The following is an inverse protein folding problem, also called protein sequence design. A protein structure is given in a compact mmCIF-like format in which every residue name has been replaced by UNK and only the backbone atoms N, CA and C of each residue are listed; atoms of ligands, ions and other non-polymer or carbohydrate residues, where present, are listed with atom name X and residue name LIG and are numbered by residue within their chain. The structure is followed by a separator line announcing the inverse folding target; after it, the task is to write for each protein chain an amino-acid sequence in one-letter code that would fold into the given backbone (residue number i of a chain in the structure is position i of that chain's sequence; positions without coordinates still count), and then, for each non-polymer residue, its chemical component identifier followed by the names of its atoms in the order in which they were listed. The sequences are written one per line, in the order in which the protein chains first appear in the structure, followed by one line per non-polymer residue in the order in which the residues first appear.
data_IF_791938097684
#
_entry.id   IF_791938097684
#
_cell.length_a   1.000
_cell.length_b   1.000
_cell.length_c   1.000
_cell.angle_alpha   90.00
_cell.angle_beta   90.00
_cell.angle_gamma   90.00
#
_symmetry.space_group_name_H-M   'P 1'
#
loop_
_entity.id
_entity.type
_entity.pdbx_description
1 polymer ?
#
# COMPACT_ATOMS: atom_id res chain seq x y z
N UNK A 1 -0.83 -20.51 4.65
CA UNK A 1 -0.63 -19.32 5.50
C UNK A 1 -1.06 -18.45 4.24
N UNK A 2 -1.10 -17.52 5.24
CA UNK A 2 -1.78 -16.00 4.86
C UNK A 2 -0.93 -15.47 4.11
N UNK A 3 -1.35 -14.24 3.25
CA UNK A 3 -0.80 -13.28 2.57
C UNK A 3 -0.40 -12.25 3.59
N UNK A 4 -0.08 -11.22 3.44
CA UNK A 4 0.19 -10.20 4.60
C UNK A 4 0.23 -9.30 3.37
N UNK A 5 -0.65 -8.03 3.85
CA UNK A 5 -1.45 -6.96 2.51
C UNK A 5 -0.76 -5.91 3.05
N UNK A 6 -0.01 -4.95 2.64
CA UNK A 6 0.79 -3.60 3.49
C UNK A 6 -0.45 -2.61 2.97
N UNK A 7 -0.72 -1.71 3.84
CA UNK A 7 -1.86 -0.65 3.05
C UNK A 7 -1.39 0.18 4.22
N UNK A 8 -1.62 1.90 3.42
CA UNK A 8 -0.90 2.80 4.06
C UNK A 8 -0.96 4.11 3.42
N UNK A 9 -0.50 5.16 3.71
CA UNK A 9 0.10 6.42 2.54
C UNK A 9 1.14 5.97 1.93
N UNK A 10 1.39 6.68 0.50
CA UNK A 10 2.89 6.36 -0.13
C UNK A 10 3.41 7.42 0.98
N UNK A 11 5.14 6.75 0.95
CA UNK A 11 6.03 7.25 1.69
C UNK A 11 5.78 6.42 3.50
N UNK A 12 4.93 5.49 3.24
CA UNK A 12 4.48 4.93 5.14
C UNK A 12 5.78 4.11 5.00
N UNK A 13 6.21 3.13 3.83
CA UNK A 13 7.35 2.86 3.57
C UNK A 13 7.11 1.25 4.03
N UNK A 14 6.12 1.21 2.88
CA UNK A 14 5.61 -0.48 2.76
C UNK A 14 6.11 -0.94 1.72
N UNK A 15 7.21 -0.73 0.59
CA UNK A 15 7.89 -1.53 -0.18
C UNK A 15 9.40 -1.97 0.67
N UNK A 16 9.58 -1.29 1.16
CA UNK A 16 11.23 -1.42 2.17
C UNK A 16 10.60 -2.51 3.10
N UNK A 17 9.59 -2.16 4.19
CA UNK A 17 9.17 -3.44 5.26
C UNK A 17 8.89 -4.44 4.48
N UNK A 18 8.17 -4.34 3.40
CA UNK A 18 7.49 -5.39 2.34
C UNK A 18 8.83 -6.69 2.46
N UNK A 19 9.85 -6.01 1.49
CA UNK A 19 10.91 -6.27 1.22
C UNK A 19 11.42 -7.18 2.31
N UNK A 20 11.99 -6.62 3.64
CA UNK A 20 12.51 -7.07 4.78
C UNK A 20 11.90 -8.00 5.21
N UNK A 21 10.43 -7.97 5.58
CA UNK A 21 9.01 -9.31 5.69
C UNK A 21 9.37 -10.40 5.37
N UNK A 22 9.00 -9.72 4.02
CA UNK A 22 9.15 -11.23 3.35
C UNK A 22 10.42 -12.15 3.42
N UNK A 23 11.74 -11.37 2.93
CA UNK A 23 13.12 -12.00 3.38
C UNK A 23 12.80 -12.95 5.02
N UNK A 24 12.37 -12.07 5.79
CA UNK A 24 12.63 -12.82 7.32
C UNK A 24 11.30 -13.85 7.73
N UNK A 25 10.36 -13.73 6.86
CA UNK A 25 9.12 -14.90 7.05
C UNK A 25 9.42 -16.17 5.76
N UNK A 26 10.64 -16.16 4.83
CA UNK A 26 10.76 -16.36 3.59
C UNK A 26 9.46 -16.61 2.59
N UNK A 27 8.90 -15.56 2.61
CA UNK A 27 7.87 -15.14 1.58
C UNK A 27 8.07 -15.16 0.01
N UNK A 28 7.13 -14.80 -0.76
CA UNK A 28 7.47 -13.86 -1.94
C UNK A 28 7.05 -12.31 -1.74
N UNK A 29 8.14 -11.41 -2.68
CA UNK A 29 7.18 -9.83 -2.40
C UNK A 29 6.95 -9.76 -3.74
N UNK A 30 5.39 -8.67 -3.85
CA UNK A 30 4.88 -8.61 -4.74
C UNK A 30 4.70 -6.72 -4.51
N UNK A 31 4.74 -5.89 -5.28
CA UNK A 31 4.23 -5.03 -5.11
C UNK A 31 3.19 -4.66 -6.04
N UNK A 32 2.13 -3.80 -5.90
CA UNK A 32 0.90 -3.92 -6.44
C UNK A 32 1.20 -2.84 -7.61
N UNK A 33 2.40 -1.67 -7.21
CA UNK A 33 2.37 -0.75 -8.23
C UNK A 33 2.60 -1.23 -9.58
N UNK A 34 4.39 -1.86 -9.32
CA UNK A 34 4.84 -2.57 -10.34
C UNK A 34 4.11 -3.41 -11.38
N UNK A 35 3.00 -4.13 -10.59
CA UNK A 35 2.02 -4.80 -11.32
C UNK A 35 1.07 -4.48 -12.27
N UNK A 36 0.68 -3.18 -11.93
CA UNK A 36 0.29 -1.94 -12.60
C UNK A 36 1.11 -1.43 -13.67
N UNK A 37 2.25 -1.27 -13.51
CA UNK A 37 3.07 -0.63 -14.67
C UNK A 37 3.30 -1.66 -15.62
N UNK A 38 3.62 -2.93 -15.22
CA UNK A 38 3.68 -4.03 -16.19
C UNK A 38 2.62 -4.33 -16.95
N UNK A 39 1.36 -4.35 -16.43
CA UNK A 39 -0.06 -4.41 -17.17
C UNK A 39 -0.07 -3.44 -18.18
N UNK A 40 0.00 -2.41 -17.60
CA UNK A 40 -0.51 -1.48 -18.78
C UNK A 40 0.93 -1.02 -19.36
N UNK A 41 2.09 -1.24 -19.40
CA UNK A 41 3.60 -0.87 -20.40
C UNK A 41 3.90 0.45 -20.18
N UNK A 42 3.41 1.41 -19.13
CA UNK A 42 3.73 2.76 -18.50
C UNK A 42 4.40 2.82 -17.40
N UNK A 43 4.51 4.00 -16.57
CA UNK A 43 4.54 4.05 -15.35
C UNK A 43 3.17 4.56 -15.03
N UNK A 44 3.49 4.88 -13.57
CA UNK A 44 1.78 5.46 -12.96
C UNK A 44 1.53 6.79 -13.01
N UNK A 45 2.63 7.63 -13.20
CA UNK A 45 2.28 9.12 -13.85
C UNK A 45 1.21 9.39 -15.26
N UNK A 46 2.05 8.24 -16.39
CA UNK A 46 1.65 8.37 -16.97
C UNK A 46 0.56 7.86 -17.38
N UNK A 47 0.31 6.69 -16.78
CA UNK A 47 -1.49 6.28 -16.62
C UNK A 47 -2.18 7.50 -15.97
N UNK A 48 -2.12 8.13 -15.43
CA UNK A 48 -3.08 9.12 -14.71
C UNK A 48 -2.94 10.12 -15.66
N UNK A 49 -2.21 10.54 -16.30
CA UNK A 49 -1.37 11.68 -17.24
C UNK A 49 -2.74 11.36 -18.62
N UNK A 50 -2.99 10.55 -18.73
CA UNK A 50 -3.00 9.98 -20.04
C UNK A 50 -4.80 9.38 -19.76
N UNK A 51 -4.83 8.68 -18.82
CA UNK A 51 -6.81 7.90 -18.38
C UNK A 51 -6.95 9.21 -17.43
N UNK A 52 -6.94 9.97 -16.89
CA UNK A 52 -6.78 10.14 -15.77
C UNK A 52 -7.47 9.50 -14.12
N UNK A 53 -8.10 10.01 -13.40
CA UNK A 53 -7.94 9.52 -12.12
C UNK A 53 -8.94 8.07 -11.59
N UNK A 54 -9.69 8.39 -12.54
CA UNK A 54 -10.93 7.02 -13.26
C UNK A 54 -10.17 6.01 -13.61
N UNK A 55 -9.41 6.12 -14.69
CA UNK A 55 -8.40 5.53 -15.80
C UNK A 55 -7.62 4.83 -14.53
N UNK A 56 -6.78 5.18 -14.36
CA UNK A 56 -6.01 4.87 -12.65
C UNK A 56 -6.49 3.64 -12.34
N UNK A 57 -8.01 4.52 -11.35
CA UNK A 57 -8.42 3.24 -10.33
C UNK A 57 -8.51 1.85 -11.29
N UNK A 58 -9.33 2.27 -12.42
CA UNK A 58 -9.52 0.83 -13.18
C UNK A 58 -8.25 -0.50 -13.38
N UNK A 59 -6.78 0.31 -13.93
CA UNK A 59 -5.97 -0.29 -13.81
C UNK A 59 -5.19 -1.24 -12.52
N UNK A 60 -5.41 -0.13 -11.38
CA UNK A 60 -5.28 -0.64 -10.42
C UNK A 60 -6.03 -1.91 -9.19
N UNK A 61 -7.38 -1.61 -9.66
CA UNK A 61 -8.33 -2.57 -9.69
C UNK A 61 -7.82 -4.13 -9.94
N UNK A 62 -7.86 -3.78 -11.46
CA UNK A 62 -7.73 -5.11 -12.60
C UNK A 62 -6.26 -5.63 -11.85
N UNK A 63 -5.10 -4.68 -11.53
CA UNK A 63 -3.95 -5.65 -11.09
C UNK A 63 -3.85 -6.45 -9.69
N UNK A 64 -4.59 -5.62 -8.65
CA UNK A 64 -5.05 -5.96 -7.39
C UNK A 64 -5.70 -7.19 -7.59
N UNK A 65 -7.04 -7.84 -8.76
CA UNK A 65 -7.59 -8.78 -8.53
C UNK A 65 -6.93 -10.25 -9.59
N UNK A 66 -5.67 -9.81 -10.54
CA UNK A 66 -4.76 -10.28 -10.73
C UNK A 66 -3.80 -11.08 -9.85
N UNK A 67 -3.95 -10.75 -8.48
CA UNK A 67 -3.29 -11.23 -7.72
C UNK A 67 -3.01 -12.44 -7.00
N UNK A 68 -2.67 -13.47 -6.93
CA UNK A 68 -3.49 -14.99 -6.82
C UNK A 68 -2.64 -15.85 -5.99
N UNK A 69 -1.36 -14.96 -5.82
CA UNK A 69 0.01 -15.56 -5.40
C UNK A 69 -0.60 -16.16 -3.59
N UNK A 70 0.50 -17.20 -3.33
CA UNK A 70 0.40 -17.86 -1.87
C UNK A 70 1.51 -17.45 -1.03
N UNK A 71 1.97 -17.45 -0.14
CA UNK A 71 3.03 -17.22 0.68
C UNK A 71 4.21 -15.57 0.23
N UNK A 72 2.77 -14.77 0.26
CA UNK A 72 3.41 -13.61 -0.21
C UNK A 72 3.15 -12.17 0.24
N UNK A 73 3.94 -10.86 0.83
CA UNK A 73 4.15 -9.61 1.47
C UNK A 73 3.73 -9.11 -0.02
N UNK A 74 2.29 -8.62 0.62
CA UNK A 74 1.66 -7.30 -0.82
C UNK A 74 1.73 -6.29 -0.27
N UNK A 75 2.93 -5.55 -0.97
CA UNK A 75 2.75 -3.67 -0.96
C UNK A 75 1.52 -2.89 -1.86
N UNK A 76 1.21 -2.72 -1.31
CA UNK A 76 -0.37 -2.02 -2.52
C UNK A 76 0.32 -0.42 -2.57
N UNK A 77 -0.64 -0.02 -3.50
CA UNK A 77 -0.52 1.76 -3.70
C UNK A 77 -1.32 2.50 -2.88
N UNK A 78 -1.07 3.64 -2.28
CA UNK A 78 -1.63 4.35 -1.39
C UNK A 78 -3.20 4.42 -1.56
N UNK A 79 -3.74 4.54 -2.84
CA UNK A 79 -5.42 4.28 -3.26
C UNK A 79 -5.56 3.10 -3.19
N UNK A 80 -4.98 1.68 -3.44
CA UNK A 80 -5.90 0.63 -3.81
C UNK A 80 -7.11 0.36 -2.37
N UNK A 81 -6.96 1.18 -0.98
CA UNK A 81 -8.10 0.60 -0.08
C UNK A 81 -9.51 1.56 -0.75
N UNK A 82 -9.19 2.05 -1.64
CA UNK A 82 -10.85 2.85 -3.04
C UNK A 82 -11.31 1.80 -3.47
N UNK A 83 -10.73 0.73 -3.81
CA UNK A 83 -11.22 -0.86 -4.73
C UNK A 83 -11.57 -1.54 -3.69
N UNK A 84 -13.11 -1.69 -3.29
CA UNK A 84 -13.64 -2.26 -2.54
C UNK A 84 -13.80 -4.06 -3.26
N UNK A 85 -13.61 -4.17 -4.69
CA UNK A 85 -13.46 -5.61 -5.42
C UNK A 85 -12.09 -5.95 -5.02
N UNK A 86 -11.16 -4.65 -5.11
CA UNK A 86 -9.79 -5.38 -5.35
C UNK A 86 -9.46 -5.88 -3.86
N UNK A 87 -9.84 -5.20 -2.73
CA UNK A 87 -9.21 -5.31 -1.48
C UNK A 87 -9.94 -6.74 -0.91
N UNK A 88 -11.13 -6.69 -0.92
CA UNK A 88 -11.66 -7.90 -0.80
C UNK A 88 -11.02 -9.04 -1.44
N UNK A 89 -10.91 -9.31 -2.39
CA UNK A 89 -9.92 -10.77 -3.45
C UNK A 89 -8.52 -10.53 -2.57
N UNK A 90 -8.11 -10.01 -2.43
CA UNK A 90 -6.92 -10.05 -1.50
C UNK A 90 -7.19 -10.23 0.17
N UNK A 91 -8.27 -10.19 0.50
CA UNK A 91 -8.22 -10.35 1.74
C UNK A 91 -8.97 -11.76 2.29
N UNK A 92 -9.70 -12.47 1.31
CA UNK A 92 -9.67 -13.64 1.05
C UNK A 92 -8.70 -14.75 1.67
N UNK A 93 -7.33 -14.00 1.70
CA UNK A 93 -6.49 -15.11 1.79
C UNK A 93 -5.27 -14.41 2.21
N UNK A 94 -5.34 -13.06 2.82
CA UNK A 94 -4.52 -12.08 3.48
C UNK A 94 -4.76 -11.66 4.76
N UNK A 95 -3.86 -11.19 5.55
CA UNK A 95 -4.50 -10.18 6.51
C UNK A 95 -3.81 -8.90 6.33
N UNK A 96 -4.62 -7.95 6.03
CA UNK A 96 -4.44 -6.83 5.79
C UNK A 96 -3.59 -5.85 7.12
N UNK A 97 -2.37 -5.41 7.07
CA UNK A 97 -1.57 -4.19 7.86
C UNK A 97 -1.47 -3.35 7.79
N UNK A 98 -2.20 -2.18 8.02
CA UNK A 98 -2.10 -0.24 8.07
C UNK A 98 -0.34 -0.35 8.76
N UNK A 99 0.21 0.27 7.81
CA UNK A 99 1.15 1.07 8.52
C UNK A 99 1.30 2.00 8.71
N UNK A 100 0.79 2.85 9.45
CA UNK A 100 0.41 4.30 10.28
C UNK A 100 2.04 5.24 10.75
N UNK A 101 1.14 6.15 10.03
CA UNK A 101 2.53 7.05 9.94
C UNK A 101 2.11 8.80 10.58
N UNK A 102 2.77 9.18 10.84
CA UNK A 102 2.08 10.28 11.61
C UNK A 102 1.81 11.18 10.70
N UNK A 103 1.22 12.37 10.64
CA UNK A 103 0.63 13.04 9.44
C UNK A 103 1.79 14.19 9.21
N UNK A 104 2.05 14.49 10.14
CA UNK A 104 3.54 15.72 9.89
C UNK A 104 4.73 15.14 9.00
N UNK A 105 4.99 13.89 9.72
CA UNK A 105 6.24 13.20 9.22
C UNK A 105 5.83 13.02 7.50
N UNK A 106 4.58 12.44 7.48
CA UNK A 106 4.39 12.08 5.88
C UNK A 106 4.27 13.35 4.94
N UNK A 107 3.88 14.19 5.24
CA UNK A 107 4.00 15.72 4.32
C UNK A 107 5.63 15.92 4.42
N UNK A 108 6.26 15.07 5.92
CA UNK A 108 7.33 15.83 5.05
C UNK A 108 8.41 15.01 4.04
N UNK A 109 8.23 13.63 4.46
CA UNK A 109 8.14 12.93 3.40
C UNK A 109 8.44 12.98 1.97
N UNK A 110 6.71 13.67 1.97
CA UNK A 110 5.97 13.95 0.32
C UNK A 110 6.69 14.67 0.22
N UNK A 111 6.72 15.76 0.12
CA UNK A 111 6.99 17.59 0.14
C UNK A 111 8.68 17.27 -0.26
N UNK A 112 9.15 16.66 -0.25
CA UNK A 112 10.79 15.99 -0.38
C UNK A 112 11.04 15.24 -1.55
N UNK A 113 9.39 15.06 -2.62
CA UNK A 113 9.63 13.96 -3.30
C UNK A 113 8.79 14.40 -4.10
N UNK A 114 9.06 14.90 -5.34
CA UNK A 114 8.36 15.97 -6.47
C UNK A 114 7.73 14.82 -7.62
N UNK A 115 7.69 13.45 -7.30
CA UNK A 115 7.88 12.82 -8.43
C UNK A 115 7.20 11.81 -8.36
N UNK A 116 6.44 10.99 -7.19
CA UNK A 116 6.10 10.16 -6.91
C UNK A 116 4.33 10.13 -7.58
N UNK A 117 3.65 9.66 -8.41
CA UNK A 117 2.65 9.60 -8.90
C UNK A 117 1.65 9.54 -7.76
N UNK A 118 1.14 10.36 -6.99
CA UNK A 118 0.20 10.48 -5.82
C UNK A 118 -1.23 10.56 -6.66
N UNK A 119 -1.95 9.43 -6.97
CA UNK A 119 -3.20 9.37 -7.90
C UNK A 119 -4.68 10.41 -6.78
N UNK A 120 -4.37 11.73 -7.08
CA UNK A 120 -5.25 12.36 -6.64
C UNK A 120 -5.79 13.46 -7.10
N UNK A 121 -6.82 14.58 -6.68
CA UNK A 121 -6.92 15.17 -7.62
C UNK A 121 -6.31 16.72 -7.78
N UNK A 122 -6.43 17.41 -8.73
CA UNK A 122 -5.65 18.84 -8.74
C UNK A 122 -5.49 19.73 -7.84
N UNK A 123 -4.92 19.98 -6.98
CA UNK A 123 -5.02 21.18 -5.73
C UNK A 123 -5.37 20.52 -4.49
N UNK A 124 -5.11 19.10 -4.44
CA UNK A 124 -5.69 18.31 -2.65
C UNK A 124 -4.19 18.62 -2.36
N UNK A 125 -4.13 18.88 -0.58
CA UNK A 125 -2.98 18.60 -0.14
C UNK A 125 -2.63 17.60 0.32
N UNK A 126 -1.23 17.56 0.72
CA UNK A 126 -1.43 15.98 1.32
C UNK A 126 -1.91 16.04 2.41
N UNK A 127 -2.61 16.72 3.66
CA UNK A 127 -3.55 17.00 4.89
C UNK A 127 -5.13 16.03 3.82
N UNK A 128 -5.21 16.43 3.21
CA UNK A 128 -7.00 16.62 2.40
C UNK A 128 -6.92 14.74 2.04
N UNK A 129 -5.35 14.28 1.34
CA UNK A 129 -5.69 13.04 0.63
C UNK A 129 -5.47 11.93 2.06
N UNK A 130 -5.10 12.08 3.59
CA UNK A 130 -4.39 11.71 4.50
C UNK A 130 -6.00 11.54 4.83
N UNK A 131 -6.98 12.56 5.55
CA UNK A 131 -8.16 12.46 5.82
C UNK A 131 -9.34 11.41 5.34
N UNK A 132 -8.99 11.84 3.58
CA UNK A 132 -9.74 10.72 2.57
C UNK A 132 -9.58 9.61 3.22
N UNK A 133 -8.10 9.03 3.10
CA UNK A 133 -7.68 7.86 2.93
C UNK A 133 -7.71 6.72 4.51
N UNK A 134 -7.30 8.33 5.44
CA UNK A 134 -7.39 7.15 7.08
C UNK A 134 -9.04 6.77 7.16
N UNK A 135 -9.80 6.61 6.83
CA UNK A 135 -11.03 6.68 6.95
C UNK A 135 -11.04 5.01 6.47
N UNK A 136 -10.37 4.48 4.98
CA UNK A 136 -10.58 3.45 4.55
C UNK A 136 -9.58 2.55 5.18
N UNK A 137 -7.96 3.26 5.16
CA UNK A 137 -7.16 2.27 6.14
C UNK A 137 -7.91 1.67 6.72
N UNK A 138 -8.52 2.77 7.99
CA UNK A 138 -8.78 1.70 9.14
C UNK A 138 -10.14 0.32 9.02
N UNK A 139 -10.57 1.07 8.06
CA UNK A 139 -11.44 0.05 7.44
C UNK A 139 -11.30 -1.49 6.78
N UNK A 140 -10.23 -1.46 6.21
CA UNK A 140 -9.48 -2.61 6.19
C UNK A 140 -8.73 -2.92 6.76
N UNK A 141 -7.81 -2.36 7.97
CA UNK A 141 -6.62 -2.80 8.98
C UNK A 141 -7.63 -4.73 9.49
N UNK A 142 -7.06 -5.43 9.73
CA UNK A 142 -7.14 -6.22 10.73
C UNK A 142 -5.82 -6.04 11.88
N UNK A 143 -4.59 -5.48 10.96
CA UNK A 143 -3.56 -5.16 12.36
C UNK A 143 -3.52 -3.72 11.99
N UNK A 144 -3.05 -2.90 12.49
CA UNK A 144 -2.64 -1.27 12.65
C UNK A 144 -1.21 -1.11 13.26
N UNK A 145 0.10 -0.96 12.84
CA UNK A 145 1.26 -0.56 13.22
C UNK A 145 1.69 1.01 13.09
N UNK A 146 2.09 1.34 14.50
CA UNK A 146 1.98 2.50 14.65
C UNK A 146 3.62 2.88 14.40
N UNK A 147 4.11 3.19 12.82
CA UNK A 147 5.50 3.82 12.52
C UNK A 147 6.16 5.00 13.14
N UNK A 148 5.38 5.00 14.38
CA UNK A 148 6.46 6.56 15.00
C UNK A 148 7.61 6.28 15.78
N UNK A 149 8.78 6.86 15.16
CA UNK A 149 10.27 7.04 15.74
C UNK A 149 10.75 5.24 15.50
N UNK A 150 10.20 4.69 14.24
CA UNK A 150 10.54 3.58 14.15
C UNK A 150 11.27 2.72 13.21
N UNK A 151 12.64 1.95 13.26
CA UNK A 151 13.01 1.98 11.79
C UNK A 151 12.09 0.60 11.03
N UNK A 152 12.86 0.38 10.26
CA UNK A 152 12.02 -0.44 9.28
C UNK A 152 12.07 -2.23 9.91
N UNK A 153 13.28 -2.45 10.22
CA UNK A 153 13.43 -3.79 11.34
C UNK A 153 12.74 -3.80 12.56
N UNK A 154 12.37 -2.52 13.00
CA UNK A 154 11.89 -2.79 14.05
C UNK A 154 9.84 -2.83 13.56
N UNK A 155 9.35 -2.09 12.54
CA UNK A 155 8.04 -2.64 11.81
C UNK A 155 7.94 -3.89 11.69
N UNK A 156 9.04 -4.35 10.46
CA UNK A 156 9.04 -5.97 10.77
C UNK A 156 9.20 -6.92 12.14
N UNK A 157 9.14 -6.60 12.84
CA UNK A 157 9.43 -7.24 14.10
C UNK A 157 7.72 -7.26 14.86
N UNK A 158 7.38 -6.04 14.65
CA UNK A 158 6.15 -5.72 15.37
C UNK A 158 4.52 -6.53 14.62
N UNK A 159 5.36 -6.54 13.27
CA UNK A 159 4.30 -6.83 12.04
C UNK A 159 3.95 -8.61 12.43
N UNK A 160 5.98 -9.44 12.23
CA UNK A 160 5.62 -10.75 12.93
C UNK A 160 4.95 -11.47 14.21
N UNK A 161 5.14 -10.35 15.46
CA UNK A 161 4.43 -10.70 16.31
C UNK A 161 2.82 -10.58 16.79
N UNK A 162 2.38 -10.06 15.77
CA UNK A 162 0.98 -9.78 15.71
C UNK A 162 0.66 -10.49 14.89
N UNK A 163 0.99 -11.10 13.85
CA UNK A 163 0.48 -12.24 12.56
C UNK A 163 0.61 -13.14 13.11
N UNK A 164 1.72 -13.76 14.13
CA UNK A 164 1.75 -15.12 15.14
C UNK A 164 0.48 -14.86 15.76
N UNK A 165 -0.12 -14.41 16.10
CA UNK A 165 -1.06 -14.53 16.99
C UNK A 165 -2.62 -15.02 16.37
N UNK A 166 -2.66 -14.84 14.96
CA UNK A 166 -3.55 -14.89 13.93
C UNK A 166 -3.86 -15.71 12.94
#
# INVERSE_FOLDING_TARGET
MKNIILIGMPGAGKSTVGVLLAKSMGYDFIDADLVIQKQQGKKLQNIIDERGLDGFKQAEEQALLSINDKKAIIATGGSAVFSAAGMAHLKENGVCVYLRVDEQELIRRLTNIKTRGIACRPGETVAEIIAEREVYYNRYADITIDCVNTTAEQVVGMIMHETESK
#
